data_IF_600713103449
#
_entry.id   IF_600713103449
#
_cell.length_a   1.000
_cell.length_b   1.000
_cell.length_c   1.000
_cell.angle_alpha   90.00
_cell.angle_beta   90.00
_cell.angle_gamma   90.00
#
_symmetry.space_group_name_H-M   'P 1'
#
loop_
_entity.id
_entity.type
_entity.pdbx_description
1 polymer ?
#
# COMPACT_ATOMS: atom_id res chain seq x y z
N UNK A 1 17.38 -35.82 50.73
CA UNK A 1 15.84 -34.73 50.53
C UNK A 1 15.78 -34.29 49.52
N UNK A 2 15.08 -34.37 48.77
CA UNK A 2 14.61 -33.94 47.87
C UNK A 2 13.17 -33.39 47.31
N UNK A 3 13.38 -31.98 47.66
CA UNK A 3 12.60 -30.69 47.82
C UNK A 3 11.87 -31.13 46.22
N UNK A 4 10.42 -31.09 46.49
CA UNK A 4 9.47 -31.48 45.10
C UNK A 4 9.27 -30.13 44.88
N UNK A 5 8.88 -29.26 43.59
CA UNK A 5 9.00 -28.26 42.96
C UNK A 5 7.23 -28.66 43.15
N UNK A 6 6.20 -27.56 43.55
CA UNK A 6 4.98 -27.99 43.33
C UNK A 6 4.27 -27.00 41.94
N UNK A 7 3.19 -28.00 42.18
CA UNK A 7 2.39 -27.93 40.73
C UNK A 7 1.67 -26.07 40.19
N UNK A 8 1.84 -25.41 42.03
CA UNK A 8 1.49 -23.94 41.47
C UNK A 8 2.47 -23.29 41.03
N UNK A 9 3.69 -23.35 40.28
CA UNK A 9 4.84 -22.47 40.14
C UNK A 9 4.26 -22.91 38.13
N UNK A 10 3.38 -23.37 37.95
CA UNK A 10 3.22 -23.50 36.16
C UNK A 10 1.94 -22.92 36.07
N UNK A 11 1.50 -22.21 36.84
CA UNK A 11 -0.05 -21.25 36.51
C UNK A 11 0.29 -19.90 36.26
N UNK A 12 1.03 -19.53 36.23
CA UNK A 12 1.46 -17.81 36.76
C UNK A 12 2.45 -17.61 35.20
N UNK A 13 2.15 -18.52 34.19
CA UNK A 13 2.84 -17.99 32.67
C UNK A 13 1.19 -17.60 32.01
N UNK A 14 0.38 -17.41 32.43
CA UNK A 14 -0.98 -16.99 31.43
C UNK A 14 -0.52 -15.61 30.74
N UNK A 15 0.31 -15.40 29.62
CA UNK A 15 0.62 -14.42 28.94
C UNK A 15 -0.60 -13.19 29.09
N UNK A 16 -0.55 -12.19 29.56
CA UNK A 16 -1.00 -11.16 28.96
C UNK A 16 -1.62 -11.21 27.30
N UNK A 17 -2.81 -11.48 26.73
CA UNK A 17 -3.21 -11.23 25.49
C UNK A 17 -3.60 -10.03 25.40
N UNK A 18 -2.32 -9.09 25.63
CA UNK A 18 -3.05 -7.39 25.24
C UNK A 18 -3.65 -7.35 24.02
N UNK A 19 -4.62 -7.62 23.90
CA UNK A 19 -5.64 -7.35 22.40
C UNK A 19 -4.67 -5.97 22.13
N UNK A 20 -3.67 -5.49 21.07
CA UNK A 20 -3.66 -4.49 20.88
C UNK A 20 -4.79 -4.21 19.30
N UNK A 21 -5.21 -3.39 19.71
CA UNK A 21 -5.83 -2.57 18.57
C UNK A 21 -5.27 -2.22 17.41
N UNK A 22 -5.45 -2.27 16.20
CA UNK A 22 -4.66 -1.67 15.00
C UNK A 22 -5.27 -0.47 14.91
N UNK A 23 -4.01 0.45 14.82
CA UNK A 23 -4.62 1.72 15.03
C UNK A 23 -4.32 2.42 13.19
N UNK A 24 -5.53 2.73 12.87
CA UNK A 24 -5.91 3.18 11.55
C UNK A 24 -5.26 5.26 11.60
N UNK A 25 -4.60 5.14 10.35
CA UNK A 25 -4.34 6.43 9.57
C UNK A 25 -5.37 7.04 8.72
N UNK A 26 -4.70 8.16 7.94
CA UNK A 26 -4.98 8.68 7.39
C UNK A 26 -4.04 9.56 6.54
N UNK A 27 -3.60 9.42 5.38
CA UNK A 27 -2.71 10.27 4.69
C UNK A 27 -3.77 11.18 3.11
N UNK A 28 -3.76 12.75 3.08
CA UNK A 28 -4.31 13.20 1.92
C UNK A 28 -3.13 13.11 1.17
N UNK A 29 -3.24 12.28 -0.02
CA UNK A 29 -2.05 12.45 -1.26
C UNK A 29 -2.33 13.17 -2.62
N UNK A 30 -1.47 13.50 -3.38
CA UNK A 30 -1.87 13.91 -4.61
C UNK A 30 -0.42 13.86 -5.06
N UNK A 31 -0.79 14.70 -6.80
CA UNK A 31 0.24 15.00 -8.01
C UNK A 31 -0.53 14.97 -9.15
N UNK A 32 0.56 15.40 -9.84
CA UNK A 32 -0.22 16.56 -11.18
C UNK A 32 -0.25 14.79 -12.07
N UNK A 33 -0.01 14.07 -12.06
CA UNK A 33 0.04 12.71 -13.12
C UNK A 33 -0.36 11.20 -12.18
N UNK A 34 -0.66 10.36 -12.20
CA UNK A 34 -0.34 8.81 -11.95
C UNK A 34 -1.24 8.09 -13.22
N UNK A 35 -0.19 7.08 -12.88
CA UNK A 35 -0.41 5.39 -13.68
C UNK A 35 -0.72 4.01 -13.02
N UNK A 36 -2.26 3.98 -12.67
CA UNK A 36 -2.17 2.84 -11.44
C UNK A 36 -2.53 1.51 -12.87
N UNK A 37 -1.35 1.26 -13.17
CA UNK A 37 -1.26 0.11 -14.66
C UNK A 37 -1.97 -1.19 -14.46
N UNK A 38 -2.91 -1.25 -15.21
CA UNK A 38 -3.71 -2.58 -15.30
C UNK A 38 -2.84 -3.55 -15.87
N UNK A 39 -2.66 -4.39 -15.27
CA UNK A 39 -2.06 -5.72 -15.20
C UNK A 39 -2.09 -6.55 -17.04
N UNK A 40 -3.62 -6.25 -17.50
CA UNK A 40 -3.57 -6.35 -18.74
C UNK A 40 -3.26 -5.85 -19.48
N UNK A 41 -3.55 -4.72 -19.01
CA UNK A 41 -2.95 -3.59 -20.42
C UNK A 41 -1.42 -2.61 -19.95
N UNK A 42 -0.76 -3.61 -19.78
CA UNK A 42 0.48 -2.86 -19.13
C UNK A 42 1.69 -2.93 -20.50
N UNK A 43 1.32 -3.15 -21.32
CA UNK A 43 2.46 -3.16 -22.74
C UNK A 43 1.97 -1.47 -23.05
N UNK A 44 0.83 -1.12 -23.14
CA UNK A 44 0.28 0.45 -23.42
C UNK A 44 0.24 1.08 -22.49
N UNK A 45 0.34 0.56 -20.87
CA UNK A 45 0.09 0.99 -19.34
C UNK A 45 -0.73 2.35 -19.26
N UNK A 46 -2.60 1.61 -19.62
CA UNK A 46 -3.47 1.94 -19.45
C UNK A 46 -3.69 2.05 -17.58
N UNK A 47 -3.79 3.44 -17.14
CA UNK A 47 -4.45 3.35 -15.89
C UNK A 47 -5.81 2.77 -15.02
N UNK A 48 -5.86 2.34 -14.05
CA UNK A 48 -6.96 2.23 -13.58
C UNK A 48 -7.68 3.70 -13.24
N UNK A 49 -8.95 3.69 -13.31
CA UNK A 49 -9.64 4.99 -13.09
C UNK A 49 -9.04 5.99 -11.82
N UNK A 50 -8.89 4.74 -10.70
CA UNK A 50 -8.63 5.96 -9.34
C UNK A 50 -7.35 4.86 -9.13
N UNK A 51 -6.79 5.37 -7.90
CA UNK A 51 -5.30 4.47 -6.86
C UNK A 51 -6.14 3.38 -6.54
N UNK A 52 -5.34 2.52 -6.50
CA UNK A 52 -5.50 0.53 -6.20
C UNK A 52 -4.93 1.03 -4.83
N UNK A 53 -5.91 -0.33 -4.04
CA UNK A 53 -5.42 -0.33 -2.99
C UNK A 53 -4.07 -1.02 -2.73
N UNK A 54 -2.93 -1.93 -3.71
CA UNK A 54 -1.51 -2.33 -3.63
C UNK A 54 -1.62 -0.98 -3.83
N UNK A 55 -1.39 0.48 -4.26
CA UNK A 55 -0.37 1.62 -5.00
C UNK A 55 -0.82 2.35 -3.50
N UNK A 56 -2.02 2.41 -2.46
CA UNK A 56 -2.30 3.14 -1.50
C UNK A 56 -1.26 2.74 0.00
N UNK A 57 -1.30 1.51 0.04
CA UNK A 57 -0.57 0.63 0.57
C UNK A 57 0.85 0.83 0.60
N UNK A 58 1.46 0.95 -0.92
CA UNK A 58 3.03 1.18 -0.77
C UNK A 58 3.29 2.89 -0.48
N UNK A 59 2.54 3.44 -0.65
CA UNK A 59 2.73 5.14 -0.12
C UNK A 59 3.00 4.79 1.55
N UNK A 60 2.11 4.16 2.16
CA UNK A 60 2.43 3.93 4.00
C UNK A 60 3.36 3.24 3.88
N UNK A 61 3.58 2.75 3.03
CA UNK A 61 5.17 1.60 2.95
C UNK A 61 6.37 2.56 3.03
N UNK A 62 6.60 3.41 1.97
CA UNK A 62 7.67 4.42 2.00
C UNK A 62 7.91 5.33 2.67
N UNK A 63 6.83 5.40 3.93
CA UNK A 63 6.80 6.07 4.84
C UNK A 63 7.40 5.34 6.19
N UNK A 64 6.93 4.21 6.26
CA UNK A 64 7.55 2.93 7.48
C UNK A 64 7.12 1.82 6.95
N UNK A 65 8.41 1.15 6.78
CA UNK A 65 7.93 -0.36 6.52
C UNK A 65 9.21 -1.38 7.23
N UNK A 66 8.29 -2.12 8.08
CA UNK A 66 9.26 -2.79 8.93
C UNK A 66 8.91 -4.44 8.58
N UNK A 67 9.42 -5.58 7.69
CA UNK A 67 9.38 -6.29 7.32
C UNK A 67 8.97 -7.34 8.59
N UNK A 68 8.26 -8.46 8.96
CA UNK A 68 7.57 -9.29 9.70
C UNK A 68 7.56 -8.53 10.91
N UNK A 69 7.22 -7.39 10.97
CA UNK A 69 7.18 -6.31 12.38
C UNK A 69 5.52 -5.96 12.00
N UNK A 70 5.39 -5.86 11.04
CA UNK A 70 4.06 -4.85 10.93
C UNK A 70 3.57 -5.24 9.41
N UNK A 71 2.40 -4.87 9.12
CA UNK A 71 1.96 -4.43 7.78
C UNK A 71 0.45 -3.50 7.36
N UNK A 72 0.45 -3.01 6.66
CA UNK A 72 -0.49 -2.04 6.21
C UNK A 72 -1.76 -2.38 5.71
N UNK A 73 -2.66 -2.11 6.16
CA UNK A 73 -4.02 -2.96 5.73
C UNK A 73 -4.73 -1.67 5.11
N UNK A 74 -4.54 -1.46 3.89
CA UNK A 74 -6.17 -0.31 3.38
C UNK A 74 -7.48 -0.63 3.23
N UNK A 75 -8.16 0.05 4.25
CA UNK A 75 -9.72 0.09 4.44
C UNK A 75 -10.68 1.11 3.83
N UNK A 76 -10.11 1.87 3.60
CA UNK A 76 -11.10 2.77 2.52
C UNK A 76 -9.98 4.22 1.50
N UNK A 77 -10.57 4.29 0.24
CA UNK A 77 -9.95 5.34 -0.05
C UNK A 77 -11.21 6.52 -0.46
N UNK A 78 -10.54 7.56 -0.52
CA UNK A 78 -12.04 8.71 -0.89
C UNK A 78 -10.72 9.50 -2.05
N UNK A 79 -12.17 9.41 -3.30
CA UNK A 79 -11.90 10.69 -4.52
C UNK A 79 -11.47 11.77 -4.07
N UNK A 80 -11.40 12.73 -4.01
CA UNK A 80 -11.12 14.29 -3.67
C UNK A 80 -11.07 15.20 -5.11
N UNK A 81 -10.63 14.48 -6.54
CA UNK A 81 -10.72 15.25 -7.15
C UNK A 81 -11.25 14.38 -9.03
N UNK A 82 -12.28 15.52 -9.24
CA UNK A 82 -12.70 14.56 -10.53
C UNK A 82 -11.94 13.71 -11.47
N UNK A 83 -11.72 12.37 -11.94
CA UNK A 83 -11.31 11.66 -12.70
C UNK A 83 -10.81 12.46 -14.03
N UNK A 84 -9.68 12.26 -14.07
CA UNK A 84 -9.30 13.22 -15.59
C UNK A 84 -8.01 12.45 -16.32
N UNK A 85 -8.69 12.33 -17.31
CA UNK A 85 -7.84 11.36 -18.53
C UNK A 85 -6.34 11.93 -19.05
N UNK A 86 -5.51 11.53 -19.78
CA UNK A 86 -4.51 12.28 -20.45
C UNK A 86 -3.95 11.42 -21.31
N UNK A 87 -3.40 11.75 -22.34
CA UNK A 87 -2.85 10.41 -23.22
C UNK A 87 -1.15 11.23 -23.55
N UNK A 88 -0.30 10.34 -23.28
CA UNK A 88 1.34 10.48 -23.44
C UNK A 88 2.02 9.94 -24.05
N UNK A 89 2.27 10.38 -25.47
CA UNK A 89 3.47 9.02 -26.25
C UNK A 89 4.30 9.67 -25.77
N UNK A 90 5.59 7.88 -25.54
CA UNK A 90 6.93 7.62 -24.91
C UNK A 90 7.61 7.17 -26.32
N UNK A 91 8.86 7.75 -25.76
CA UNK A 91 9.55 6.88 -26.31
C UNK A 91 10.51 5.53 -25.45
N UNK A 92 10.02 4.41 -25.06
CA UNK A 92 10.63 3.22 -24.63
C UNK A 92 11.58 2.41 -25.24
N UNK A 93 12.96 2.06 -24.32
CA UNK A 93 13.31 0.92 -24.40
C UNK A 93 13.05 -0.20 -25.32
N UNK A 94 12.99 -0.86 -26.16
CA UNK A 94 12.22 -2.57 -26.54
C UNK A 94 13.07 -3.42 -25.87
N UNK A 95 14.43 -3.23 -25.50
CA UNK A 95 15.46 -4.52 -25.03
C UNK A 95 15.60 -4.41 -23.39
N UNK A 96 16.21 -5.60 -23.18
CA UNK A 96 16.67 -6.20 -21.95
C UNK A 96 17.96 -5.62 -21.97
N UNK A 97 18.23 -4.94 -20.93
CA UNK A 97 19.74 -5.23 -20.66
C UNK A 97 20.84 -6.77 -20.66
N UNK A 98 21.66 -6.58 -20.60
CA UNK A 98 22.72 -8.15 -20.97
C UNK A 98 23.58 -7.97 -20.19
N UNK A 99 24.33 -8.92 -19.55
CA UNK A 99 25.36 -8.62 -19.27
C UNK A 99 26.32 -8.91 -20.49
N UNK A 100 25.93 -9.94 -22.00
CA UNK A 100 26.62 -10.08 -22.42
C UNK A 100 26.41 -9.44 -23.77
N UNK A 101 25.93 -8.46 -23.69
CA UNK A 101 26.04 -7.11 -24.56
C UNK A 101 26.84 -6.11 -23.96
N UNK A 102 27.18 -5.24 -25.16
CA UNK A 102 28.46 -4.09 -24.96
C UNK A 102 27.19 -2.70 -24.29
N UNK A 103 25.83 -2.75 -24.17
CA UNK A 103 25.42 -1.58 -24.02
C UNK A 103 23.95 -1.75 -24.96
N UNK A 104 22.93 -0.69 -24.68
CA UNK A 104 21.65 -0.59 -25.54
C UNK A 104 21.63 0.58 -25.71
N UNK A 105 22.04 0.64 -27.15
CA UNK A 105 22.04 2.24 -27.70
C UNK A 105 20.29 2.31 -28.54
N UNK A 106 19.64 3.59 -27.81
CA UNK A 106 18.30 3.90 -27.84
C UNK A 106 17.85 4.19 -29.35
N UNK A 107 18.93 4.85 -30.37
CA UNK A 107 18.25 4.62 -31.85
C UNK A 107 18.05 3.95 -32.16
N UNK A 108 18.84 2.11 -32.32
CA UNK A 108 18.74 1.05 -32.64
C UNK A 108 17.71 0.41 -31.82
N UNK A 109 17.42 0.95 -30.66
CA UNK A 109 15.81 0.15 -29.84
C UNK A 109 14.74 0.81 -29.11
N UNK A 110 14.71 2.14 -29.86
CA UNK A 110 13.56 3.08 -29.34
C UNK A 110 12.05 2.06 -29.87
N UNK A 111 11.32 2.20 -28.70
CA UNK A 111 9.89 1.76 -29.46
C UNK A 111 8.70 2.83 -28.65
N UNK A 112 8.03 3.44 -29.77
CA UNK A 112 7.00 4.65 -29.38
C UNK A 112 5.61 4.02 -28.55
N UNK A 113 5.38 4.63 -27.58
CA UNK A 113 4.20 3.62 -27.15
C UNK A 113 3.17 4.40 -26.28
N UNK A 114 2.35 4.48 -26.52
CA UNK A 114 1.17 5.35 -26.06
C UNK A 114 0.73 4.99 -24.35
N UNK A 115 0.60 6.17 -23.28
CA UNK A 115 0.25 5.71 -21.86
C UNK A 115 -0.95 6.22 -21.71
N UNK A 116 -2.01 5.89 -21.50
CA UNK A 116 -3.80 6.65 -20.92
C UNK A 116 -3.27 6.24 -19.49
N UNK A 117 -2.70 7.92 -18.53
CA UNK A 117 -2.96 8.69 -17.67
C UNK A 117 -3.81 9.05 -17.01
N UNK A 118 -3.68 9.28 -15.81
CA UNK A 118 -4.38 9.92 -14.82
C UNK A 118 -3.45 11.62 -14.86
N UNK A 119 -4.54 12.27 -14.65
CA UNK A 119 -4.16 13.76 -14.18
C UNK A 119 -4.57 14.75 -13.17
N UNK A 120 -3.82 15.01 -12.36
CA UNK A 120 -4.12 16.37 -11.42
C UNK A 120 -5.05 15.24 -10.25
N UNK A 121 -4.57 14.36 -10.07
CA UNK A 121 -5.17 13.32 -9.30
C UNK A 121 -5.04 13.74 -7.19
N UNK A 122 -5.94 13.26 -6.51
CA UNK A 122 -6.15 13.79 -5.40
C UNK A 122 -6.65 12.93 -4.32
N UNK A 123 -6.27 12.03 -3.32
CA UNK A 123 -7.20 10.76 -2.84
C UNK A 123 -6.58 11.38 -1.32
N UNK A 124 -7.46 10.49 -0.20
CA UNK A 124 -7.89 10.24 1.22
C UNK A 124 -7.49 9.13 1.32
N UNK A 125 -6.59 8.43 1.73
CA UNK A 125 -6.42 7.05 2.02
C UNK A 125 -6.41 6.74 3.35
N UNK A 126 -7.09 6.04 3.78
CA UNK A 126 -7.14 5.03 5.12
C UNK A 126 -6.37 3.67 4.93
N UNK A 127 -5.34 3.68 6.00
CA UNK A 127 -5.20 2.54 6.23
C UNK A 127 -4.41 1.70 7.89
N UNK A 128 -4.89 0.98 8.64
CA UNK A 128 -4.18 0.30 9.62
C UNK A 128 -2.80 -0.52 9.84
N UNK A 129 -2.33 0.12 10.39
CA UNK A 129 -0.74 -0.49 11.09
C UNK A 129 -1.34 -1.53 11.73
N UNK A 130 -1.19 -3.09 11.08
CA UNK A 130 -1.42 -4.60 11.83
C UNK A 130 0.11 -4.96 12.30
N UNK A 131 0.28 -4.77 13.51
CA UNK A 131 1.20 -5.24 14.47
C UNK A 131 1.51 -6.87 14.31
N UNK A 132 2.48 -7.45 13.98
CA UNK A 132 2.84 -8.96 13.69
C UNK A 132 3.60 -9.22 15.19
N UNK A 133 3.04 -8.98 16.11
CA UNK A 133 3.65 -10.14 17.22
C UNK A 133 5.14 -11.47 16.98
N UNK A 134 5.65 -11.23 17.90
CA UNK A 134 7.06 -11.77 17.39
C UNK A 134 6.47 -13.38 17.63
N UNK A 135 5.91 -13.71 18.17
CA UNK A 135 5.50 -15.25 18.15
C UNK A 135 4.58 -15.59 16.54
N UNK A 136 4.19 -15.19 15.93
CA UNK A 136 3.69 -15.81 14.75
C UNK A 136 4.58 -15.15 13.34
N UNK A 137 5.64 -15.02 13.79
CA UNK A 137 7.05 -14.67 12.91
C UNK A 137 7.65 -15.51 12.15
N UNK A 138 7.54 -15.88 11.25
CA UNK A 138 8.84 -16.58 10.38
C UNK A 138 9.55 -17.07 11.15
N UNK A 139 10.24 -18.23 10.96
CA UNK A 139 11.69 -18.30 11.94
C UNK A 139 12.90 -17.17 11.31
N UNK A 140 12.66 -16.89 9.73
CA UNK A 140 13.36 -16.12 8.67
C UNK A 140 13.96 -15.17 9.36
N UNK A 141 12.60 -14.50 10.05
CA UNK A 141 12.67 -13.12 10.85
C UNK A 141 13.45 -12.94 11.86
N UNK A 142 14.06 -13.90 12.61
CA UNK A 142 15.04 -14.20 13.46
C UNK A 142 16.36 -14.12 13.01
N UNK A 143 16.42 -14.36 11.98
CA UNK A 143 18.12 -14.35 11.10
C UNK A 143 18.67 -13.22 10.62
N UNK A 144 17.41 -11.99 10.60
CA UNK A 144 18.19 -10.78 10.22
C UNK A 144 17.73 -9.82 10.84
N UNK A 145 16.85 -9.57 11.79
CA UNK A 145 16.24 -9.06 13.03
C UNK A 145 16.10 -9.29 14.16
N UNK A 146 17.09 -9.23 15.08
CA UNK A 146 16.41 -9.83 16.55
C UNK A 146 15.10 -8.76 17.03
N UNK A 147 14.31 -9.38 17.62
CA UNK A 147 13.07 -8.36 18.21
C UNK A 147 14.06 -7.47 19.27
N UNK A 148 14.08 -6.47 19.32
CA UNK A 148 13.93 -5.85 20.88
C UNK A 148 13.29 -6.29 21.86
N UNK A 149 13.88 -6.22 23.19
CA UNK A 149 12.77 -6.70 24.14
C UNK A 149 11.83 -5.38 24.43
N UNK A 150 11.94 -4.41 23.78
CA UNK A 150 10.95 -3.64 24.03
C UNK A 150 9.76 -3.82 22.91
N UNK A 151 10.19 -4.19 22.08
CA UNK A 151 9.26 -4.72 20.72
C UNK A 151 7.68 -4.16 21.23
N UNK A 152 7.13 -3.34 20.73
CA UNK A 152 5.74 -3.07 20.99
C UNK A 152 4.68 -2.64 19.66
N UNK A 153 3.66 -2.51 19.63
CA UNK A 153 2.84 -1.59 18.68
C UNK A 153 2.95 0.02 18.30
N UNK A 154 3.28 0.23 19.94
CA UNK A 154 3.33 1.49 20.17
C UNK A 154 4.48 2.31 19.80
N UNK A 155 5.89 1.48 19.48
CA UNK A 155 6.87 2.18 19.04
C UNK A 155 6.48 2.24 17.28
N UNK A 156 5.88 1.33 16.87
CA UNK A 156 5.54 1.80 14.90
C UNK A 156 4.47 3.00 15.02
N UNK A 157 3.71 3.19 15.99
CA UNK A 157 2.54 4.10 15.71
C UNK A 157 3.42 5.40 16.10
N UNK A 158 4.39 5.62 17.06
CA UNK A 158 4.92 6.77 17.39
C UNK A 158 5.86 7.23 16.34
N UNK A 159 6.59 6.15 15.61
CA UNK A 159 7.35 6.38 14.53
C UNK A 159 6.71 6.73 13.30
N UNK A 160 5.48 6.14 12.68
CA UNK A 160 4.76 5.98 11.80
C UNK A 160 4.42 7.96 12.20
N UNK A 161 3.76 8.10 13.01
CA UNK A 161 3.08 9.31 13.20
C UNK A 161 4.21 10.58 12.99
N UNK A 162 5.19 10.13 13.78
CA UNK A 162 6.49 11.60 13.83
C UNK A 162 6.98 11.06 12.32
N UNK A 163 6.96 10.62 11.69
CA UNK A 163 7.63 10.82 9.77
C UNK A 163 6.77 11.50 9.43
N UNK A 164 4.97 10.90 9.06
CA UNK A 164 3.95 11.58 8.17
C UNK A 164 3.83 12.90 8.67
N UNK A 165 3.86 13.37 10.13
CA UNK A 165 3.94 14.40 10.01
C UNK A 165 5.17 15.41 9.59
N UNK A 166 5.87 14.91 9.59
CA UNK A 166 7.66 15.57 9.16
C UNK A 166 7.63 15.74 7.81
N UNK A 167 6.55 15.03 7.00
CA UNK A 167 6.82 14.80 5.14
C UNK A 167 8.09 13.66 5.26
N UNK A 168 8.60 12.97 6.31
CA UNK A 168 9.50 12.15 6.19
C UNK A 168 8.98 10.89 5.63
N UNK A 169 9.88 10.47 4.14
CA UNK A 169 9.55 9.07 3.98
C UNK A 169 11.04 8.30 3.96
N UNK A 170 11.24 6.88 3.90
CA UNK A 170 12.51 6.19 3.44
C UNK A 170 12.86 6.14 1.93
N UNK A 171 11.66 6.18 0.92
CA UNK A 171 11.50 6.40 -0.16
C UNK A 171 10.28 7.46 -0.65
N UNK A 172 10.44 8.08 -2.16
CA UNK A 172 9.81 9.34 -2.37
C UNK A 172 8.19 8.08 -2.85
N UNK A 173 7.76 8.95 -1.92
CA UNK A 173 5.84 7.78 -2.44
C UNK A 173 5.87 7.80 -4.15
N UNK A 174 5.12 7.44 -4.84
CA UNK A 174 4.86 7.63 -6.33
C UNK A 174 3.46 7.07 -6.44
N UNK A 175 2.84 7.77 -7.56
CA UNK A 175 1.61 7.58 -7.81
C UNK A 175 1.03 5.84 -8.82
N UNK A 176 1.34 4.74 -8.49
CA UNK A 176 1.61 3.93 -9.35
C UNK A 176 3.15 3.69 -10.28
N UNK A 177 3.54 4.86 -11.09
CA UNK A 177 4.76 4.55 -11.07
C UNK A 177 5.59 5.44 -10.83
N UNK A 178 7.11 5.38 -10.92
CA UNK A 178 8.08 6.01 -9.78
C UNK A 178 8.42 7.26 -10.96
N UNK A 179 8.08 7.56 -11.87
CA UNK A 179 7.87 8.81 -12.54
C UNK A 179 7.16 9.59 -12.05
N UNK A 180 5.78 9.41 -11.47
CA UNK A 180 4.69 10.55 -11.58
C UNK A 180 4.85 10.49 -9.29
N UNK A 181 6.17 11.61 -8.83
CA UNK A 181 5.69 10.92 -7.36
C UNK A 181 4.76 11.84 -6.61
N UNK A 182 4.52 10.83 -5.86
CA UNK A 182 3.29 11.95 -4.32
C UNK A 182 4.04 12.65 -3.71
N UNK A 183 3.08 13.65 -3.38
CA UNK A 183 3.09 14.11 -2.55
C UNK A 183 2.43 13.77 -0.98
N UNK A 184 2.19 13.85 0.00
CA UNK A 184 1.50 13.82 1.42
C UNK A 184 1.39 14.54 2.78
N UNK A 185 0.14 14.14 3.55
CA UNK A 185 0.39 14.71 4.48
C UNK A 185 -0.48 13.72 5.63
N UNK A 186 -0.32 14.35 6.62
CA UNK A 186 -1.44 13.11 7.35
C UNK A 186 -1.99 14.29 7.88
N UNK A 187 -3.38 13.75 8.02
CA UNK A 187 -4.18 13.89 8.33
C UNK A 187 -5.29 13.53 9.57
N UNK A 188 -5.26 14.16 10.34
CA UNK A 188 -6.50 14.20 11.55
C UNK A 188 -7.74 14.36 11.25
N UNK A 189 -9.00 13.67 11.11
CA UNK A 189 -10.00 13.50 10.56
C UNK A 189 -11.12 14.07 12.01
N UNK A 190 -10.36 14.37 12.91
CA UNK A 190 -11.27 15.08 14.12
C UNK A 190 -10.65 16.48 14.07
N UNK A 191 -9.65 17.40 13.87
CA UNK A 191 -8.66 18.68 13.93
C UNK A 191 -8.69 18.87 12.84
N UNK A 192 -8.89 18.38 11.78
CA UNK A 192 -8.33 18.71 10.31
C UNK A 192 -9.68 19.56 9.52
N UNK A 193 -9.49 20.60 8.58
CA UNK A 193 -10.72 20.81 7.57
C UNK A 193 -10.75 19.79 6.33
N UNK A 194 -11.54 18.77 6.29
CA UNK A 194 -11.47 17.94 5.38
C UNK A 194 -12.36 18.54 3.92
N UNK A 195 -11.66 18.46 2.88
CA UNK A 195 -12.22 18.58 1.88
C UNK A 195 -13.11 17.59 1.82
N UNK A 196 -14.34 17.11 1.16
CA UNK A 196 -15.36 16.25 1.36
C UNK A 196 -15.05 15.62 -0.58
N UNK A 197 -15.21 13.90 -0.34
CA UNK A 197 -15.08 13.23 -1.69
C UNK A 197 -15.98 13.80 -2.33
N UNK A 198 -16.13 13.42 -3.84
CA UNK A 198 -16.55 13.81 -4.90
C UNK A 198 -18.41 13.33 -4.56
N UNK A 199 -19.05 13.94 -4.85
CA UNK A 199 -20.45 13.58 -4.86
C UNK A 199 -20.73 13.15 -6.07
N UNK A 200 -21.98 12.45 -6.37
CA UNK A 200 -22.45 12.02 -7.02
C UNK A 200 -23.03 12.53 -8.49
N UNK A 201 -22.69 13.88 -8.29
CA UNK A 201 -23.43 14.84 -9.42
C UNK A 201 -21.71 15.09 -10.04
N UNK A 202 -20.76 15.01 -9.36
CA UNK A 202 -19.36 15.24 -9.49
C UNK A 202 -18.41 13.97 -10.25
N UNK A 203 -19.54 12.64 -10.35
CA UNK A 203 -18.81 11.74 -10.81
C UNK A 203 -18.16 10.61 -9.82
N UNK A 204 -19.02 10.87 -8.65
CA UNK A 204 -18.78 10.22 -7.50
C UNK A 204 -19.11 8.66 -7.36
N UNK A 205 -20.18 8.36 -7.86
CA UNK A 205 -20.84 7.05 -8.21
C UNK A 205 -20.31 6.24 -9.52
N UNK A 206 -19.86 5.20 -9.21
CA UNK A 206 -19.40 4.09 -10.37
C UNK A 206 -18.65 3.20 -10.22
N UNK A 207 -19.21 2.19 -11.08
CA UNK A 207 -18.68 0.78 -11.02
C UNK A 207 -17.13 1.12 -11.46
N UNK A 208 -16.09 0.45 -10.73
CA UNK A 208 -14.69 0.29 -11.12
C UNK A 208 -14.73 -1.24 -11.75
N UNK A 209 -14.99 -1.95 -11.52
CA UNK A 209 -15.12 -3.35 -12.16
C UNK A 209 -14.30 -4.39 -11.27
N UNK A 210 -13.44 -4.77 -12.26
CA UNK A 210 -12.31 -5.56 -11.14
C UNK A 210 -11.18 -4.74 -11.26
N UNK A 211 -10.61 -4.76 -10.07
CA UNK A 211 -9.65 -4.19 -10.00
C UNK A 211 -8.38 -5.03 -9.19
N UNK A 212 -7.23 -4.51 -9.23
CA UNK A 212 -6.10 -4.76 -8.65
C UNK A 212 -5.82 -4.47 -7.15
N UNK A 213 -6.28 -5.58 -6.30
CA UNK A 213 -6.46 -5.72 -4.97
C UNK A 213 -4.85 -5.95 -4.37
N UNK A 214 -4.04 -6.38 -4.43
CA UNK A 214 -2.64 -6.97 -3.84
C UNK A 214 -2.00 -7.73 -5.29
N UNK A 215 -0.60 -8.36 -4.41
CA UNK A 215 -0.33 -8.65 -5.04
C UNK A 215 0.00 -10.69 -3.87
N UNK A 216 -0.03 -11.45 -3.86
CA UNK A 216 0.34 -12.65 -2.75
C UNK A 216 1.38 -13.13 -3.07
N UNK A 217 2.35 -12.64 -1.90
CA UNK A 217 3.61 -13.20 -2.02
C UNK A 217 4.24 -14.25 -0.61
N UNK A 218 2.97 -15.40 -0.38
CA UNK A 218 2.74 -16.23 0.55
C UNK A 218 3.93 -17.12 0.22
N UNK A 219 3.66 -17.45 -1.70
CA UNK A 219 4.49 -18.28 -2.61
C UNK A 219 5.63 -17.34 -2.82
N UNK A 220 6.87 -17.16 -2.30
CA UNK A 220 7.85 -16.22 -3.62
C UNK A 220 7.94 -16.98 -4.53
N UNK A 221 7.94 -18.13 -5.28
CA UNK A 221 7.70 -18.81 -6.53
C UNK A 221 7.38 -18.88 -7.40
N UNK A 222 5.69 -18.29 -6.84
CA UNK A 222 4.70 -17.75 -7.17
C UNK A 222 3.70 -16.94 -7.07
N UNK A 223 4.22 -15.82 -7.42
CA UNK A 223 3.38 -14.13 -6.96
C UNK A 223 2.29 -14.42 -8.39
N UNK A 224 1.51 -14.66 -7.32
CA UNK A 224 -0.43 -14.21 -7.74
C UNK A 224 -0.55 -12.91 -7.33
N UNK A 225 -1.45 -12.41 -8.87
CA UNK A 225 -2.56 -10.95 -8.51
C UNK A 225 -3.59 -11.60 -7.92
N UNK A 226 -4.12 -10.62 -6.62
CA UNK A 226 -5.25 -10.43 -6.27
C UNK A 226 -6.06 -9.57 -6.85
N UNK A 227 -7.11 -9.75 -6.84
CA UNK A 227 -8.29 -8.94 -7.31
C UNK A 227 -9.61 -8.76 -6.38
N UNK A 228 -10.25 -7.77 -6.89
CA UNK A 228 -11.86 -7.36 -6.33
C UNK A 228 -12.72 -6.58 -6.90
N UNK A 229 -13.71 -6.82 -6.56
CA UNK A 229 -14.89 -5.93 -7.68
C UNK A 229 -14.96 -4.74 -6.99
N UNK A 230 -14.28 -3.44 -7.46
CA UNK A 230 -14.65 -2.04 -6.84
C UNK A 230 -15.88 -1.01 -7.02
N UNK A 231 -16.19 -0.85 -6.27
CA UNK A 231 -17.23 0.58 -6.29
C UNK A 231 -17.20 1.64 -5.66
N UNK A 232 -17.51 2.87 -6.41
CA UNK A 232 -17.04 3.90 -5.97
C UNK A 232 -18.74 4.65 -5.28
N UNK A 233 -18.82 5.01 -4.24
CA UNK A 233 -19.98 5.65 -3.98
C UNK A 233 -19.60 6.95 -3.15
N UNK A 234 -20.18 8.03 -3.96
CA UNK A 234 -20.47 9.24 -3.60
C UNK A 234 -18.61 9.22 -3.07
N UNK A 235 -17.79 8.95 -4.41
CA UNK A 235 -16.30 9.21 -3.93
C UNK A 235 -15.68 8.25 -3.00
N UNK A 236 -16.78 7.81 -2.39
CA UNK A 236 -15.63 6.76 -1.26
C UNK A 236 -15.98 5.19 -1.90
N UNK A 237 -14.49 4.35 -1.90
CA UNK A 237 -14.25 3.14 -2.48
C UNK A 237 -14.09 2.56 -0.88
N UNK A 238 -14.63 1.53 -0.34
CA UNK A 238 -14.19 0.56 0.69
C UNK A 238 -13.66 -0.40 0.22
N UNK A 239 -12.27 -1.05 0.91
CA UNK A 239 -11.36 -2.26 0.52
C UNK A 239 -12.18 -2.74 1.21
N UNK A 240 -11.89 -4.14 0.90
CA UNK A 240 -12.52 -5.23 1.62
C UNK A 240 -10.97 -5.97 2.62
N UNK A 241 -11.26 -6.80 3.74
CA UNK A 241 -9.93 -6.95 4.58
C UNK A 241 -9.87 -8.60 3.45
N UNK A 242 -8.52 -8.66 4.01
CA UNK A 242 -7.30 -9.51 2.79
C UNK A 242 -8.14 -10.92 3.16
N UNK A 243 -8.75 -11.29 4.28
CA UNK A 243 -9.47 -12.52 4.28
C UNK A 243 -11.13 -12.80 4.11
N UNK A 244 -11.21 -11.64 2.94
CA UNK A 244 -12.78 -11.31 2.77
C UNK A 244 -12.71 -12.51 1.59
N UNK A 245 -14.14 -12.98 1.54
CA UNK A 245 -14.50 -13.67 0.35
C UNK A 245 -14.64 -12.63 -0.84
N UNK A 246 -14.48 -11.93 -0.84
CA UNK A 246 -14.98 -10.60 -1.80
C UNK A 246 -13.40 -10.78 -2.84
N UNK A 247 -12.27 -11.23 -2.15
CA UNK A 247 -10.97 -11.12 -2.96
C UNK A 247 -10.56 -12.45 -3.94
N UNK A 248 -10.55 -12.05 -5.41
CA UNK A 248 -10.95 -13.15 -6.23
C UNK A 248 -8.88 -13.37 -6.43
N UNK A 249 -8.76 -14.76 -6.30
CA UNK A 249 -7.52 -14.74 -6.04
C UNK A 249 -7.06 -15.74 -7.58
#
# INVERSE_FOLDING_TARGET
MAGGFTKQDKEQKQGINMEYTDKEYCLEVWGDYACFTRPELKVERVSYDVITPSAARAIFEAILFKRYAMRWQVTKIEVLKPIKWTSVRRNEVGATASTKSTGIYIEDKRQQKNSLLLKDVRYRIWAKLVFIPVSNRPKEAFVKHKPGADENPMKYYQMFERRAAQGQCFTQPYLGTREFSASFRLVDPDTDELCPALSAEQGGNRDLGIMLYDMDFSNPKDIQAMFYRAEMKEGVIIVPPLDSEEILR
#
